data_IF_312813149214
#
_entry.id   IF_312813149214
#
_cell.length_a   1.000
_cell.length_b   1.000
_cell.length_c   1.000
_cell.angle_alpha   90.00
_cell.angle_beta   90.00
_cell.angle_gamma   90.00
#
_symmetry.space_group_name_H-M   'P 1'
#
loop_
_entity.id
_entity.type
_entity.pdbx_description
1 polymer ?
#
# COMPACT_ATOMS: atom_id res chain seq x y z
N UNK A 1 -30.70 2.84 22.73
CA UNK A 1 -30.29 3.54 22.79
C UNK A 1 -28.90 4.21 23.07
N UNK A 2 -27.91 3.75 23.34
CA UNK A 2 -26.34 4.23 23.31
C UNK A 2 -25.54 4.18 22.16
N UNK A 3 -26.31 2.43 21.60
CA UNK A 3 -25.59 2.05 20.51
C UNK A 3 -25.59 3.06 19.36
N UNK A 4 -27.13 3.03 19.12
CA UNK A 4 -27.78 4.06 17.96
C UNK A 4 -27.26 5.39 18.09
N UNK A 5 -27.04 5.98 19.39
CA UNK A 5 -26.27 7.01 19.46
C UNK A 5 -24.56 7.51 18.76
N UNK A 6 -23.70 6.14 19.63
CA UNK A 6 -22.67 5.98 19.14
C UNK A 6 -22.73 6.12 17.47
N UNK A 7 -23.12 5.20 16.86
CA UNK A 7 -23.32 4.79 15.37
C UNK A 7 -23.70 6.42 14.57
N UNK A 8 -24.47 7.37 15.23
CA UNK A 8 -24.31 8.50 14.77
C UNK A 8 -23.43 9.58 14.51
N UNK A 9 -22.67 9.34 15.71
CA UNK A 9 -21.58 10.03 16.24
C UNK A 9 -20.58 9.69 15.46
N UNK A 10 -19.99 8.44 15.32
CA UNK A 10 -18.92 7.88 14.63
C UNK A 10 -18.34 9.06 13.71
N UNK A 11 -19.32 8.81 12.72
CA UNK A 11 -19.18 9.54 11.33
C UNK A 11 -18.54 10.55 11.46
N UNK A 12 -19.16 11.46 12.46
CA UNK A 12 -19.08 12.98 12.39
C UNK A 12 -17.33 13.33 12.99
N UNK A 13 -17.45 12.21 13.78
CA UNK A 13 -15.76 12.40 14.53
C UNK A 13 -14.59 12.01 13.77
N UNK A 14 -15.12 10.95 12.67
CA UNK A 14 -13.91 10.67 11.92
C UNK A 14 -13.59 11.79 10.72
N UNK A 15 -15.14 12.36 10.23
CA UNK A 15 -14.84 13.18 9.55
C UNK A 15 -14.50 14.39 10.01
N UNK A 16 -14.31 14.55 11.10
CA UNK A 16 -13.85 15.63 11.74
C UNK A 16 -12.26 15.55 11.97
N UNK A 17 -11.79 14.71 12.38
CA UNK A 17 -10.62 14.16 12.63
C UNK A 17 -9.69 14.05 11.47
N UNK A 18 -10.29 13.76 10.49
CA UNK A 18 -10.00 13.67 8.68
C UNK A 18 -9.22 14.91 7.96
N UNK A 19 -10.72 15.55 8.39
CA UNK A 19 -10.58 17.14 8.15
C UNK A 19 -9.06 17.77 8.68
N UNK A 20 -9.33 17.67 9.91
CA UNK A 20 -7.91 18.12 10.98
C UNK A 20 -6.19 17.95 10.25
N UNK A 21 -6.71 16.28 9.98
CA UNK A 21 -5.14 15.93 9.36
C UNK A 21 -4.79 16.59 8.47
N UNK A 22 -5.59 16.82 7.44
CA UNK A 22 -5.42 17.12 6.24
C UNK A 22 -5.30 18.39 6.26
N UNK A 23 -6.19 19.38 6.91
CA UNK A 23 -5.56 20.69 7.20
C UNK A 23 -3.85 20.87 7.25
N UNK A 24 -3.53 20.20 7.90
CA UNK A 24 -2.26 19.99 8.61
C UNK A 24 -1.19 19.54 7.60
N UNK A 25 -1.50 18.20 6.79
CA UNK A 25 -1.23 18.23 5.72
C UNK A 25 -0.85 19.49 4.63
N UNK A 26 -1.90 20.25 4.26
CA UNK A 26 -2.05 20.96 3.11
C UNK A 26 -1.14 22.07 3.67
N UNK A 27 -1.35 21.92 5.22
CA UNK A 27 -0.29 23.48 5.48
C UNK A 27 1.30 23.11 5.30
N UNK A 28 1.40 21.86 5.81
CA UNK A 28 2.78 21.25 5.51
C UNK A 28 3.19 21.40 4.11
N UNK A 29 2.77 21.02 3.19
CA UNK A 29 2.52 21.12 1.60
C UNK A 29 3.05 21.98 1.04
N UNK A 30 2.09 23.44 2.19
CA UNK A 30 2.19 24.78 1.38
C UNK A 30 3.74 25.68 1.66
N UNK A 31 4.57 25.14 2.92
CA UNK A 31 5.65 25.33 3.18
C UNK A 31 6.63 24.97 1.52
N UNK A 32 6.56 24.33 1.06
CA UNK A 32 7.46 24.07 -0.34
C UNK A 32 8.60 23.81 -0.29
N UNK A 33 9.49 22.80 -0.07
CA UNK A 33 10.70 22.66 0.59
C UNK A 33 11.80 22.33 -0.61
N UNK A 34 12.88 23.01 -1.02
CA UNK A 34 13.85 22.54 -1.77
C UNK A 34 14.45 21.23 -1.04
N UNK A 35 14.65 21.66 -0.08
CA UNK A 35 15.50 20.76 0.88
C UNK A 35 14.91 19.47 1.12
N UNK A 36 15.85 18.61 0.70
CA UNK A 36 15.40 16.80 0.37
C UNK A 36 15.95 16.07 1.86
N UNK A 37 14.95 15.23 2.42
CA UNK A 37 14.78 14.58 3.54
C UNK A 37 16.35 13.68 3.57
N UNK A 38 16.51 13.84 4.48
CA UNK A 38 18.21 13.20 4.30
C UNK A 38 17.81 12.34 6.30
N UNK A 39 17.77 10.97 6.17
CA UNK A 39 18.20 10.18 5.32
C UNK A 39 16.70 10.05 3.79
N UNK A 40 16.72 9.30 3.27
CA UNK A 40 15.50 9.39 1.91
C UNK A 40 14.38 8.79 2.95
N UNK A 41 13.43 9.46 2.14
CA UNK A 41 12.30 8.03 2.87
C UNK A 41 12.33 7.00 2.00
N UNK A 42 12.00 5.67 2.83
CA UNK A 42 11.57 4.53 2.71
C UNK A 42 10.22 4.39 2.73
N UNK A 43 10.27 3.14 1.06
CA UNK A 43 8.91 2.98 1.04
C UNK A 43 8.86 1.31 1.29
N UNK A 44 7.17 1.03 1.88
CA UNK A 44 7.18 -0.23 2.40
C UNK A 44 5.84 -0.65 0.89
N UNK A 45 6.07 -1.49 0.20
CA UNK A 45 5.43 -1.70 -1.06
C UNK A 45 5.03 -2.76 -0.93
N UNK A 46 3.60 -3.44 -1.82
CA UNK A 46 3.22 -4.48 -1.61
C UNK A 46 1.29 -4.57 -2.21
N UNK A 47 0.75 -5.40 -2.65
CA UNK A 47 -0.49 -5.43 -3.30
C UNK A 47 -1.19 -5.48 -1.20
N UNK A 48 -2.22 -4.86 -0.88
CA UNK A 48 -2.97 -4.89 -0.06
C UNK A 48 -3.21 -5.98 0.52
N UNK A 49 -3.24 -6.75 2.06
CA UNK A 49 -3.64 -7.78 2.48
C UNK A 49 -2.14 -8.82 2.12
N UNK A 50 -0.96 -8.46 1.95
CA UNK A 50 0.29 -9.01 1.58
C UNK A 50 1.19 -9.18 3.05
N UNK A 51 0.50 -8.58 3.48
CA UNK A 51 1.02 -8.49 5.15
C UNK A 51 1.94 -7.43 5.51
N UNK A 52 2.03 -5.68 4.55
CA UNK A 52 3.23 -4.79 4.80
C UNK A 52 2.16 -3.86 5.97
N UNK A 53 1.17 -4.06 6.84
CA UNK A 53 0.88 -4.00 7.91
C UNK A 53 1.53 -4.52 9.44
N UNK A 54 1.84 -5.71 9.47
CA UNK A 54 2.16 -6.23 10.25
C UNK A 54 3.50 -5.81 9.80
N UNK A 55 4.62 -5.85 9.20
CA UNK A 55 5.70 -5.59 8.81
C UNK A 55 5.77 -4.19 9.39
N UNK A 56 5.12 -3.52 8.63
CA UNK A 56 5.61 -1.72 9.61
C UNK A 56 5.20 -1.61 10.91
N UNK A 57 4.35 -2.46 11.42
CA UNK A 57 4.17 -1.87 13.05
C UNK A 57 5.37 -3.12 13.36
N UNK A 58 6.22 -3.95 13.24
CA UNK A 58 7.46 -4.39 13.91
C UNK A 58 8.49 -3.25 13.69
N UNK A 59 9.11 -2.50 12.72
CA UNK A 59 9.39 -1.70 11.99
C UNK A 59 9.18 -0.47 13.44
N UNK A 60 8.11 -0.27 13.19
CA UNK A 60 7.59 1.02 14.39
C UNK A 60 8.00 0.86 15.35
N UNK A 61 8.16 -0.82 16.00
CA UNK A 61 8.70 -0.60 17.86
C UNK A 61 10.14 -0.28 17.74
N UNK A 62 11.05 -0.24 16.39
CA UNK A 62 12.29 0.39 16.26
C UNK A 62 12.20 1.72 16.77
N UNK A 63 13.46 1.83 17.25
CA UNK A 63 13.97 2.95 18.26
C UNK A 63 14.56 4.18 17.26
N UNK A 64 15.06 3.85 16.26
CA UNK A 64 15.14 4.78 14.93
C UNK A 64 14.24 4.96 13.77
N UNK A 65 12.85 4.12 13.76
CA UNK A 65 12.56 4.08 13.00
C UNK A 65 11.18 5.84 13.06
N UNK A 66 10.93 6.14 12.32
CA UNK A 66 9.34 7.04 12.46
C UNK A 66 8.72 6.32 10.86
N UNK A 67 7.83 5.77 12.03
CA UNK A 67 6.15 4.89 10.51
C UNK A 67 5.45 5.79 10.29
N UNK A 68 5.32 6.04 8.74
CA UNK A 68 4.01 6.70 8.62
C UNK A 68 3.10 5.22 7.93
N UNK A 69 1.88 5.22 8.60
CA UNK A 69 1.03 4.14 9.11
C UNK A 69 -0.26 5.02 7.45
N UNK A 70 -0.18 4.95 6.22
CA UNK A 70 -1.31 4.91 5.56
C UNK A 70 -1.49 6.35 5.73
N UNK A 71 -0.47 7.21 5.42
CA UNK A 71 -0.79 8.34 5.32
C UNK A 71 -1.47 9.69 4.50
N UNK A 72 -3.12 8.89 3.98
CA UNK A 72 -3.47 8.94 2.82
C UNK A 72 -3.75 10.82 2.93
N UNK A 73 -3.95 11.24 3.93
CA UNK A 73 -4.21 12.96 4.01
C UNK A 73 -2.39 13.42 3.46
N UNK A 74 -2.09 13.06 3.63
CA UNK A 74 -0.11 13.70 3.58
C UNK A 74 0.12 13.66 1.74
N UNK A 75 -0.26 11.82 1.21
CA UNK A 75 -0.35 12.31 -0.10
C UNK A 75 -1.59 12.75 -1.05
N UNK A 76 -2.66 13.23 -0.37
CA UNK A 76 -3.40 14.09 -0.57
C UNK A 76 -3.09 15.85 -0.95
N UNK A 77 -2.61 15.92 0.04
CA UNK A 77 -1.66 17.85 0.45
C UNK A 77 -0.95 17.49 -0.76
N UNK A 78 -0.30 16.29 -0.87
CA UNK A 78 0.67 16.41 -2.24
C UNK A 78 0.17 16.27 -3.38
N UNK A 79 -0.67 14.96 -4.14
CA UNK A 79 -0.95 14.87 -5.25
C UNK A 79 -2.79 14.73 -4.80
N UNK A 80 -3.69 15.62 -5.38
CA UNK A 80 -4.93 15.53 -5.31
C UNK A 80 -5.55 13.79 -5.80
N UNK A 81 -5.10 13.60 -6.74
CA UNK A 81 -5.13 12.18 -7.60
C UNK A 81 -4.65 11.00 -6.75
N UNK A 82 -3.90 11.36 -5.35
CA UNK A 82 -3.60 10.10 -5.22
C UNK A 82 -5.04 9.61 -4.28
N UNK A 83 -5.93 10.40 -3.93
CA UNK A 83 -7.15 9.85 -2.36
C UNK A 83 -8.59 8.89 -3.60
N UNK A 84 -7.87 7.80 -4.00
CA UNK A 84 -8.84 6.86 -4.72
C UNK A 84 -10.08 6.58 -4.25
N UNK A 85 -9.78 6.33 -2.49
CA UNK A 85 -11.29 5.93 -1.94
C UNK A 85 -11.68 7.14 -1.46
N UNK A 86 -11.43 8.34 -1.67
CA UNK A 86 -12.32 9.32 -1.96
C UNK A 86 -12.61 9.80 -0.12
N UNK A 87 -11.64 9.60 0.41
CA UNK A 87 -11.76 10.00 2.03
C UNK A 87 -12.07 11.48 2.66
N UNK A 88 -11.29 12.27 1.14
CA UNK A 88 -11.08 14.00 1.68
C UNK A 88 -11.81 14.68 0.07
N UNK A 89 -12.43 13.80 -0.42
CA UNK A 89 -14.01 14.44 -1.58
C UNK A 89 -13.90 13.32 -2.56
N UNK A 90 -14.59 14.09 -3.87
CA UNK A 90 -14.39 13.63 -4.74
C UNK A 90 -13.85 14.18 -6.14
N UNK A 91 -12.74 13.19 -6.47
CA UNK A 91 -11.55 13.70 -7.57
C UNK A 91 -11.60 12.63 -8.34
N UNK A 92 -11.26 12.99 -9.44
CA UNK A 92 -10.61 12.08 -10.73
C UNK A 92 -9.20 11.42 -10.12
N UNK A 93 -9.52 10.19 -9.33
CA UNK A 93 -8.54 9.82 -8.49
C UNK A 93 -7.68 8.64 -9.63
N UNK A 94 -6.62 8.11 -9.01
CA UNK A 94 -6.19 7.10 -9.66
C UNK A 94 -5.17 5.83 -8.58
N UNK A 95 -5.54 4.58 -9.16
CA UNK A 95 -4.22 3.89 -8.44
C UNK A 95 -2.85 3.59 -9.27
N UNK A 96 -3.13 3.23 -10.28
CA UNK A 96 -1.83 3.23 -11.04
C UNK A 96 -1.34 5.21 -11.34
N UNK A 97 -0.40 5.12 -10.99
CA UNK A 97 0.26 6.96 -11.16
C UNK A 97 1.52 6.55 -11.87
N UNK A 98 1.77 7.66 -12.62
CA UNK A 98 3.22 7.38 -13.62
C UNK A 98 3.95 9.07 -13.35
N UNK A 99 4.59 9.28 -13.94
CA UNK A 99 6.04 10.49 -14.00
C UNK A 99 4.83 11.71 -14.26
N UNK A 100 4.26 11.67 -14.91
CA UNK A 100 2.96 12.85 -15.48
C UNK A 100 1.90 13.72 -14.71
N UNK A 101 2.00 12.56 -13.45
CA UNK A 101 1.53 13.33 -11.83
C UNK A 101 2.19 14.17 -10.93
N UNK A 102 3.82 14.47 -11.46
CA UNK A 102 5.31 14.83 -10.75
C UNK A 102 5.51 15.86 -11.57
N UNK A 103 5.15 17.22 -10.87
CA UNK A 103 5.99 18.39 -11.32
C UNK A 103 6.71 18.93 -9.88
N UNK A 104 7.61 19.74 -10.11
CA UNK A 104 8.44 20.26 -9.22
C UNK A 104 7.54 20.57 -8.02
N UNK A 105 6.85 21.35 -8.06
CA UNK A 105 5.70 21.31 -7.33
C UNK A 105 5.21 20.65 -6.21
N UNK A 106 4.92 18.87 -6.54
CA UNK A 106 4.49 17.98 -6.28
C UNK A 106 6.00 17.67 -5.54
N UNK A 107 7.02 17.50 -5.73
CA UNK A 107 8.41 16.99 -5.16
C UNK A 107 8.80 18.32 -4.26
N UNK A 108 8.48 19.59 -4.22
CA UNK A 108 8.49 20.43 -3.02
C UNK A 108 7.89 20.28 -2.07
N UNK A 109 6.25 19.63 -2.46
CA UNK A 109 5.26 19.69 -1.50
C UNK A 109 5.99 17.78 -0.50
N UNK A 110 5.94 17.43 -1.04
CA UNK A 110 6.54 15.68 -0.61
C UNK A 110 7.67 16.31 0.30
N UNK A 111 8.26 16.76 -0.41
CA UNK A 111 9.64 17.11 0.69
C UNK A 111 9.61 18.03 2.04
N UNK A 112 8.71 18.65 2.04
CA UNK A 112 8.01 19.25 3.08
C UNK A 112 7.23 19.14 4.07
N UNK A 113 6.49 18.04 3.52
CA UNK A 113 5.61 17.20 4.46
C UNK A 113 6.51 16.36 5.11
N UNK A 114 7.63 15.60 4.28
CA UNK A 114 8.20 14.62 5.04
C UNK A 114 9.09 15.08 6.03
N UNK A 115 10.04 16.28 5.49
CA UNK A 115 10.62 17.27 6.85
C UNK A 115 9.67 17.85 7.90
N UNK A 116 8.35 17.86 7.57
CA UNK A 116 7.47 18.22 8.92
C UNK A 116 7.26 17.53 10.18
N UNK A 117 7.02 16.09 9.36
CA UNK A 117 6.89 14.76 9.90
C UNK A 117 8.18 14.14 10.77
N UNK A 118 9.39 14.71 10.29
CA UNK A 118 10.32 14.52 10.71
C UNK A 118 10.78 15.29 11.77
N UNK A 119 10.57 16.41 11.90
CA UNK A 119 10.70 17.29 12.86
C UNK A 119 9.69 17.06 13.92
N UNK A 120 8.82 16.73 13.81
CA UNK A 120 7.39 16.27 14.78
C UNK A 120 8.13 15.05 15.90
N UNK A 121 8.73 14.22 14.86
CA UNK A 121 9.54 13.63 16.05
C UNK A 121 10.22 13.49 16.94
N UNK A 122 9.96 12.73 18.48
CA UNK A 122 10.59 12.53 19.45
C UNK A 122 12.16 11.65 18.87
N UNK A 123 12.07 11.46 17.85
CA UNK A 123 13.49 9.87 17.64
C UNK A 123 14.78 11.02 17.27
N UNK A 124 15.75 10.30 17.74
CA UNK A 124 17.31 11.07 17.39
C UNK A 124 17.46 10.65 15.87
N UNK A 125 17.42 10.99 14.93
CA UNK A 125 18.13 10.78 13.84
C UNK A 125 17.10 9.95 13.15
N UNK A 126 15.72 9.75 13.27
CA UNK A 126 14.41 9.08 12.94
C UNK A 126 15.12 8.28 11.27
N UNK A 127 15.39 7.08 11.15
CA UNK A 127 14.38 6.77 9.31
C UNK A 127 13.34 7.11 9.18
N UNK A 128 12.84 7.73 8.13
CA UNK A 128 10.81 7.94 7.96
C UNK A 128 10.93 6.43 7.10
N UNK A 129 9.73 5.80 7.70
CA UNK A 129 9.22 4.95 6.59
C UNK A 129 8.02 4.64 6.20
N UNK A 130 7.81 4.98 5.20
CA UNK A 130 6.35 5.16 4.71
C UNK A 130 5.46 3.78 4.51
N UNK A 131 4.03 3.57 4.22
CA UNK A 131 3.42 2.26 4.37
C UNK A 131 2.15 2.34 3.66
N UNK A 132 2.08 2.83 1.98
CA UNK A 132 0.91 2.75 1.77
C UNK A 132 0.81 1.44 0.80
N UNK A 133 -0.50 0.70 0.68
CA UNK A 133 -0.52 -0.17 -0.03
C UNK A 133 -0.29 0.03 -1.44
N UNK A 134 -1.89 0.94 -1.89
CA UNK A 134 -1.65 1.28 -2.70
C UNK A 134 -0.30 1.59 -3.71
N UNK A 135 0.36 2.51 -3.40
CA UNK A 135 1.87 2.79 -3.90
C UNK A 135 2.76 1.78 -4.52
N UNK A 136 2.36 0.40 -4.31
CA UNK A 136 3.03 -0.20 -4.86
C UNK A 136 2.81 -0.85 -6.27
N UNK A 137 0.98 0.26 -6.55
CA UNK A 137 0.89 0.43 -8.31
C UNK A 137 1.26 1.80 -8.97
N UNK A 138 2.38 2.66 -7.75
CA UNK A 138 2.57 3.86 -8.03
C UNK A 138 4.03 4.15 -8.31
N UNK A 139 4.94 2.52 -8.36
CA UNK A 139 6.30 3.29 -8.49
C UNK A 139 6.81 4.16 -9.00
N UNK A 140 6.33 4.03 -10.85
CA UNK A 140 7.22 5.10 -11.16
C UNK A 140 6.53 6.87 -10.96
N UNK A 141 5.40 7.38 -10.23
CA UNK A 141 5.47 8.38 -9.38
C UNK A 141 5.87 8.34 -8.48
N UNK A 142 6.35 7.84 -7.51
CA UNK A 142 7.18 7.44 -6.24
C UNK A 142 8.40 7.88 -6.17
N UNK A 143 8.82 6.89 -7.81
CA UNK A 143 10.70 7.26 -8.35
C UNK A 143 10.80 8.63 -9.00
N UNK A 144 10.03 9.29 -9.45
CA UNK A 144 10.10 10.77 -10.09
C UNK A 144 9.69 11.71 -8.97
N UNK A 145 9.42 11.53 -7.83
CA UNK A 145 8.70 12.21 -6.34
C UNK A 145 10.12 12.21 -5.10
N UNK A 146 10.87 11.32 -5.13
CA UNK A 146 12.07 10.60 -4.24
C UNK A 146 12.71 9.55 -5.12
N UNK A 147 13.96 10.20 -6.37
CA UNK A 147 14.48 9.04 -6.65
C UNK A 147 15.78 8.16 -5.92
N UNK A 148 15.76 8.84 -4.84
CA UNK A 148 17.17 7.74 -3.54
C UNK A 148 16.12 7.03 -2.66
N UNK A 149 15.24 7.48 -3.02
CA UNK A 149 14.54 6.11 -2.06
C UNK A 149 14.22 4.66 -2.25
N UNK A 150 14.64 4.07 -0.74
CA UNK A 150 14.55 2.68 -0.83
C UNK A 150 13.74 2.11 -0.73
N UNK A 151 13.01 1.22 -1.53
CA UNK A 151 11.63 0.11 -1.23
C UNK A 151 11.99 -0.88 -0.98
N UNK A 152 11.28 -1.45 -0.34
CA UNK A 152 10.62 -2.78 0.09
C UNK A 152 9.72 -3.74 -0.49
N UNK A 153 9.59 -4.60 -1.19
CA UNK A 153 8.41 -4.93 -1.92
C UNK A 153 8.00 -6.63 -1.09
N UNK A 154 6.56 -6.10 -0.39
CA UNK A 154 6.56 -7.41 0.35
C UNK A 154 5.62 -8.14 -0.39
N UNK A 155 5.95 -9.22 -1.00
CA UNK A 155 4.84 -9.86 -2.15
C UNK A 155 3.92 -11.28 -1.09
N UNK A 156 3.50 -11.35 -1.78
CA UNK A 156 2.66 -12.73 -0.43
C UNK A 156 1.73 -13.55 -2.05
N UNK A 157 1.54 -14.72 -1.85
CA UNK A 157 1.04 -15.57 -2.73
C UNK A 157 -0.45 -15.00 -3.09
N UNK A 158 -0.71 -14.55 -4.31
CA UNK A 158 -2.19 -14.04 -4.77
C UNK A 158 -3.49 -15.01 -4.43
N UNK A 159 -3.35 -16.16 -4.12
CA UNK A 159 -4.83 -16.99 -3.65
C UNK A 159 -4.81 -16.60 -2.34
N UNK A 160 -3.70 -16.55 -1.10
CA UNK A 160 -4.31 -15.96 0.02
C UNK A 160 -4.55 -14.01 -0.25
N UNK A 161 -3.81 -13.49 -0.75
CA UNK A 161 -4.27 -11.79 -1.03
C UNK A 161 -5.61 -12.00 -1.53
N UNK A 162 -6.04 -12.28 -2.51
CA UNK A 162 -7.73 -12.20 -3.33
C UNK A 162 -8.53 -12.99 -2.49
N UNK A 163 -8.37 -14.13 -2.16
CA UNK A 163 -9.17 -14.59 -0.52
C UNK A 163 -9.63 -13.55 0.63
N UNK A 164 -8.52 -12.73 1.02
CA UNK A 164 -8.22 -11.95 2.17
C UNK A 164 -9.24 -10.53 1.78
N UNK A 165 -8.96 -10.48 0.56
CA UNK A 165 -9.64 -8.93 -0.48
C UNK A 165 -11.15 -9.87 -0.03
N UNK A 166 -11.75 -10.71 -0.69
CA UNK A 166 -12.70 -11.20 -0.62
C UNK A 166 -14.02 -10.77 0.59
N UNK A 167 -12.60 -11.55 1.51
CA UNK A 167 -13.75 -11.70 2.58
C UNK A 167 -13.84 -9.96 3.51
N UNK A 168 -12.26 -9.47 3.63
CA UNK A 168 -12.98 -8.14 3.72
C UNK A 168 -14.27 -7.34 2.99
N UNK A 169 -13.93 -7.59 1.69
CA UNK A 169 -15.27 -6.67 1.07
C UNK A 169 -16.25 -7.60 1.17
N UNK A 170 -16.65 -7.98 1.45
CA UNK A 170 -17.96 -8.84 1.79
C UNK A 170 -18.64 -8.93 3.75
N UNK A 171 -17.89 -7.98 3.94
CA UNK A 171 -18.20 -7.58 5.39
C UNK A 171 -17.81 -6.03 5.58
N UNK A 172 -18.54 -5.58 7.50
CA UNK A 172 -18.37 -4.32 7.14
C UNK A 172 -17.60 -3.94 8.41
N UNK A 173 -16.41 -5.03 8.67
CA UNK A 173 -15.67 -5.16 10.19
C UNK A 173 -15.35 -3.68 10.85
N UNK A 174 -14.69 -2.64 9.62
CA UNK A 174 -14.46 -1.39 10.32
C UNK A 174 -16.00 -0.47 10.18
N UNK A 175 -16.80 -0.92 10.16
CA UNK A 175 -18.68 -0.17 10.34
C UNK A 175 -18.43 1.23 10.05
N UNK A 176 -18.11 1.06 8.55
CA UNK A 176 -18.52 1.92 7.78
C UNK A 176 -19.91 2.54 7.73
N UNK A 177 -20.11 3.92 7.84
CA UNK A 177 -21.76 4.35 7.39
C UNK A 177 -21.44 5.78 6.84
N UNK A 178 -22.89 6.02 6.21
CA UNK A 178 -22.84 7.49 5.29
C UNK A 178 -23.71 7.47 4.31
N UNK A 179 -23.90 8.25 3.55
CA UNK A 179 -24.68 8.16 1.83
C UNK A 179 -23.54 7.38 1.17
N UNK A 180 -24.61 6.76 0.39
CA UNK A 180 -23.98 6.35 -0.96
C UNK A 180 -23.70 4.16 -0.01
N UNK A 181 -23.45 3.34 -1.06
CA UNK A 181 -23.00 2.38 -1.16
C UNK A 181 -21.44 1.75 -0.07
N UNK A 182 -21.44 1.69 1.06
CA UNK A 182 -20.00 1.50 1.20
C UNK A 182 -19.48 0.17 1.29
N UNK A 183 -18.26 -0.13 0.69
CA UNK A 183 -17.10 -1.31 0.68
C UNK A 183 -15.97 -0.73 1.30
N UNK A 184 -15.81 -1.57 2.44
CA UNK A 184 -14.69 -1.39 3.45
C UNK A 184 -13.38 -1.60 2.68
N UNK A 185 -13.70 -2.67 1.50
CA UNK A 185 -12.08 -2.72 0.91
C UNK A 185 -12.38 -1.52 -0.90
N UNK A 186 -13.76 -1.61 -1.57
CA UNK A 186 -13.53 -0.88 -2.38
C UNK A 186 -13.89 0.62 -2.83
N UNK A 187 -14.33 1.01 -1.14
CA UNK A 187 -14.54 2.55 -1.40
C UNK A 187 -15.95 2.98 -1.53
N UNK A 188 -16.16 4.14 -1.07
CA UNK A 188 -17.71 4.53 -1.25
C UNK A 188 -18.47 3.94 -3.04
N UNK A 189 -19.03 3.09 -2.93
CA UNK A 189 -19.59 3.33 -3.82
C UNK A 189 -18.60 2.53 -5.25
N UNK A 190 -18.18 1.70 -4.53
CA UNK A 190 -17.13 1.44 -4.96
C UNK A 190 -15.87 2.04 -5.87
N UNK A 191 -15.83 3.01 -5.48
CA UNK A 191 -14.59 4.35 -6.14
C UNK A 191 -13.26 3.87 -6.54
N UNK A 192 -12.40 2.73 -5.56
CA UNK A 192 -11.59 2.40 -5.89
C UNK A 192 -11.34 1.42 -6.91
N UNK A 193 -12.62 0.54 -6.97
CA UNK A 193 -12.76 -0.38 -8.53
C UNK A 193 -12.62 0.46 -9.27
N UNK A 194 -13.46 1.30 -9.55
CA UNK A 194 -13.73 1.82 -10.82
C UNK A 194 -12.31 2.72 -11.23
N UNK A 195 -11.86 3.57 -10.03
CA UNK A 195 -10.35 3.97 -10.39
C UNK A 195 -9.49 2.98 -11.01
N UNK A 196 -9.25 1.66 -10.27
CA UNK A 196 -8.32 0.68 -10.85
C UNK A 196 -9.01 0.31 -11.72
N UNK A 197 -9.79 -0.03 -12.31
CA UNK A 197 -10.23 -0.48 -13.51
C UNK A 197 -10.13 0.34 -14.83
N UNK A 198 -10.39 1.67 -14.40
CA UNK A 198 -10.33 2.61 -15.10
C UNK A 198 -8.61 2.99 -15.91
N UNK A 199 -8.07 2.84 -14.86
CA UNK A 199 -6.27 2.97 -14.64
C UNK A 199 -6.19 1.87 -15.21
N UNK A 200 -5.81 0.57 -15.33
CA UNK A 200 -5.48 -0.52 -15.69
C UNK A 200 -5.81 -0.49 -16.99
N UNK A 201 -7.28 -0.69 -17.74
CA UNK A 201 -7.85 -0.31 -18.99
C UNK A 201 -6.76 1.21 -19.49
N UNK A 202 -6.63 1.79 -19.30
CA UNK A 202 -5.34 2.89 -19.66
C UNK A 202 -3.86 2.67 -19.93
N UNK A 203 -3.57 1.63 -19.07
CA UNK A 203 -2.64 0.95 -18.97
C UNK A 203 -2.25 -0.22 -19.85
N UNK A 204 -3.25 -0.50 -20.70
CA UNK A 204 -3.40 -1.83 -21.45
C UNK A 204 -3.28 -2.91 -20.80
N UNK A 205 -3.52 -2.96 -19.69
CA UNK A 205 -3.73 -4.27 -18.54
C UNK A 205 -4.78 -5.04 -19.33
N UNK A 206 -4.93 -6.29 -19.32
CA UNK A 206 -5.44 -7.11 -19.90
C UNK A 206 -6.97 -6.92 -20.82
N UNK A 207 -6.64 -6.40 -22.26
CA UNK A 207 -7.22 -5.73 -22.80
C UNK A 207 -9.15 -6.88 -23.12
N UNK A 208 -9.99 -6.16 -22.86
CA UNK A 208 -10.75 -6.67 -23.26
C UNK A 208 -11.37 -7.99 -22.06
N UNK A 209 -10.85 -8.33 -20.69
CA UNK A 209 -10.85 -8.85 -19.94
C UNK A 209 -11.44 -8.26 -18.83
N UNK A 210 -11.12 -6.93 -18.30
CA UNK A 210 -11.27 -6.21 -16.99
C UNK A 210 -13.10 -5.78 -16.75
N UNK A 211 -13.82 -5.94 -18.55
CA UNK A 211 -15.29 -5.56 -18.17
C UNK A 211 -15.85 -6.92 -17.80
N UNK A 212 -15.50 -7.74 -17.94
CA UNK A 212 -15.98 -9.26 -17.81
C UNK A 212 -15.75 -9.34 -15.81
N UNK A 213 -15.07 -8.65 -15.37
CA UNK A 213 -14.83 -8.76 -13.72
C UNK A 213 -15.92 -8.77 -13.25
N UNK A 214 -16.22 -9.49 -12.26
CA UNK A 214 -17.66 -9.26 -11.72
C UNK A 214 -18.08 -9.25 -9.98
N UNK A 215 -16.47 -10.52 -9.52
CA UNK A 215 -16.77 -10.89 -8.24
C UNK A 215 -15.79 -10.46 -7.69
N UNK A 216 -15.73 -9.96 -6.44
CA UNK A 216 -14.54 -9.63 -5.20
C UNK A 216 -13.29 -10.35 -5.56
N UNK A 217 -13.34 -11.46 -6.22
CA UNK A 217 -12.12 -12.22 -6.13
C UNK A 217 -11.43 -11.91 -7.04
N UNK A 218 -12.52 -11.78 -8.87
CA UNK A 218 -12.04 -11.48 -9.87
C UNK A 218 -10.82 -9.98 -9.68
N UNK A 219 -11.75 -9.25 -9.23
CA UNK A 219 -11.79 -7.71 -8.76
C UNK A 219 -10.10 -7.59 -7.76
N UNK A 220 -9.78 -8.43 -6.99
CA UNK A 220 -9.19 -8.52 -5.89
C UNK A 220 -7.68 -9.42 -6.78
N UNK A 221 -7.92 -10.04 -7.81
CA UNK A 221 -6.90 -10.63 -8.61
C UNK A 221 -6.24 -9.00 -9.71
N UNK A 222 -7.17 -8.52 -9.74
CA UNK A 222 -6.78 -7.36 -10.85
C UNK A 222 -5.79 -6.55 -9.80
N UNK A 223 -6.12 -6.39 -8.39
CA UNK A 223 -5.12 -5.55 -7.76
C UNK A 223 -3.61 -6.23 -7.34
N UNK A 224 -4.19 -7.23 -7.24
CA UNK A 224 -2.87 -8.21 -7.14
C UNK A 224 -1.89 -7.98 -8.32
N UNK A 225 -2.51 -8.15 -9.48
CA UNK A 225 -1.53 -8.28 -10.79
C UNK A 225 -1.04 -7.18 -10.95
N UNK A 226 -1.60 -5.75 -11.02
CA UNK A 226 -1.45 -4.62 -11.00
C UNK A 226 -0.36 -3.94 -10.52
N UNK A 227 -0.52 -4.99 -9.05
CA UNK A 227 0.20 -4.38 -8.12
C UNK A 227 1.73 -4.86 -8.20
N UNK A 228 1.96 -6.03 -8.95
CA UNK A 228 2.86 -6.54 -8.94
C UNK A 228 3.60 -6.01 -10.56
N UNK A 229 3.27 -6.51 -11.67
CA UNK A 229 3.36 -5.62 -12.97
C UNK A 229 3.88 -4.34 -12.64
N UNK A 230 3.52 -3.62 -12.09
CA UNK A 230 3.96 -2.10 -11.64
C UNK A 230 5.46 -2.07 -11.07
N UNK A 231 5.45 -2.97 -10.20
CA UNK A 231 7.14 -3.19 -9.45
C UNK A 231 7.55 -3.95 -10.67
N UNK A 232 7.54 -5.03 -11.06
CA UNK A 232 8.22 -5.63 -11.97
C UNK A 232 8.90 -4.87 -13.22
N UNK A 233 7.95 -4.14 -13.78
CA UNK A 233 8.34 -3.26 -15.27
C UNK A 233 9.50 -1.95 -14.65
N UNK A 234 9.75 -1.77 -13.37
CA UNK A 234 10.84 -1.13 -12.99
C UNK A 234 12.19 -1.52 -11.96
N UNK A 235 11.65 -2.76 -11.67
CA UNK A 235 12.80 -3.54 -11.33
C UNK A 235 14.10 -3.50 -11.63
N UNK A 236 14.27 -3.93 -13.23
CA UNK A 236 15.79 -3.31 -13.65
C UNK A 236 16.34 -1.92 -13.06
N UNK A 237 15.16 -1.31 -13.08
CA UNK A 237 16.06 0.31 -13.01
C UNK A 237 15.93 0.91 -11.79
N UNK A 238 15.89 0.01 -10.92
CA UNK A 238 15.66 0.28 -9.39
C UNK A 238 16.54 -0.44 -8.84
N UNK A 239 17.31 -1.74 -9.30
CA UNK A 239 18.37 -2.18 -8.97
C UNK A 239 18.58 -2.72 -7.68
N UNK A 240 19.29 -1.89 -6.88
CA UNK A 240 19.62 -2.07 -5.15
C UNK A 240 18.91 -1.43 -4.72
N UNK A 241 18.35 -0.68 -4.97
CA UNK A 241 16.76 0.40 -4.71
C UNK A 241 15.96 -0.40 -4.22
N UNK A 242 15.65 -1.64 -4.77
CA UNK A 242 14.62 -2.32 -4.36
C UNK A 242 14.94 -4.07 -3.66
N UNK A 243 14.31 -3.95 -2.46
CA UNK A 243 14.72 -5.24 -2.37
C UNK A 243 13.44 -5.75 -1.84
N UNK A 244 12.93 -7.31 -2.21
CA UNK A 244 12.24 -8.04 -2.91
C UNK A 244 12.17 -8.98 -1.81
N UNK A 245 11.25 -9.20 -0.73
CA UNK A 245 10.99 -10.15 0.21
C UNK A 245 9.35 -10.96 -0.05
N UNK A 246 9.44 -12.41 0.14
CA UNK A 246 7.73 -12.87 -0.11
C UNK A 246 7.99 -13.20 1.38
N UNK A 247 6.50 -12.71 1.27
CA UNK A 247 5.67 -12.95 3.34
C UNK A 247 5.89 -14.52 4.33
N UNK A 248 6.12 -15.24 3.11
CA UNK A 248 6.81 -16.94 3.59
C UNK A 248 8.31 -16.73 3.97
N UNK A 249 8.92 -16.12 3.39
CA UNK A 249 10.50 -15.94 3.88
C UNK A 249 10.38 -15.57 5.23
N UNK A 250 9.61 -14.32 5.16
CA UNK A 250 9.36 -13.30 6.60
C UNK A 250 8.61 -14.02 7.74
N UNK A 251 8.12 -15.04 7.58
CA UNK A 251 7.40 -15.89 8.54
C UNK A 251 7.94 -17.25 8.56
N UNK A 252 9.02 -17.84 7.83
CA UNK A 252 9.41 -18.88 8.60
C UNK A 252 10.76 -18.54 8.59
N UNK A 253 11.41 -17.56 8.11
CA UNK A 253 13.00 -17.29 8.66
C UNK A 253 13.10 -15.67 9.20
N UNK A 254 12.42 -15.17 10.15
CA UNK A 254 12.19 -13.89 10.25
C UNK A 254 13.31 -13.27 11.08
N UNK A 255 14.22 -13.54 11.77
CA UNK A 255 15.81 -13.34 11.84
C UNK A 255 16.47 -12.69 10.83
N UNK A 256 16.59 -13.86 9.93
CA UNK A 256 17.22 -13.48 8.64
C UNK A 256 16.96 -12.24 7.54
N UNK A 257 15.25 -12.40 7.37
CA UNK A 257 14.65 -11.67 6.38
C UNK A 257 15.04 -10.30 6.86
N UNK A 258 14.74 -9.69 8.63
CA UNK A 258 14.30 -8.55 9.84
C UNK A 258 15.63 -8.23 9.33
N UNK A 259 16.76 -8.57 9.69
CA UNK A 259 18.21 -8.49 9.62
C UNK A 259 18.15 -7.42 7.94
N UNK A 260 17.79 -8.23 6.91
CA UNK A 260 17.97 -7.55 5.65
C UNK A 260 17.22 -6.32 4.93
N UNK A 261 16.54 -6.18 5.78
CA UNK A 261 15.49 -5.17 5.98
C UNK A 261 16.10 -4.10 6.77
N UNK A 262 16.59 -4.55 7.69
CA UNK A 262 17.40 -3.35 8.46
C UNK A 262 18.91 -2.79 7.47
N UNK A 263 19.46 -3.43 7.40
CA UNK A 263 20.48 -3.10 6.60
C UNK A 263 20.27 -2.64 5.10
N UNK A 264 18.76 -2.74 4.53
CA UNK A 264 18.34 -2.08 3.18
C UNK A 264 18.02 -0.97 3.46
N UNK A 265 17.09 -0.29 4.59
CA UNK A 265 17.06 0.68 5.45
C UNK A 265 17.96 1.54 5.93
N UNK A 266 18.72 0.97 6.18
CA UNK A 266 20.37 1.65 6.79
C UNK A 266 19.63 1.48 8.25
N UNK A 267 18.84 0.96 8.82
CA UNK A 267 18.62 0.65 10.26
C UNK A 267 19.52 0.19 11.16
N UNK A 268 20.03 -0.02 12.50
CA UNK A 268 20.87 -0.51 13.01
C UNK A 268 19.89 -1.97 13.78
N UNK A 269 21.14 -2.92 13.55
CA UNK A 269 20.26 -3.80 13.86
C UNK A 269 20.47 -4.18 15.35
N UNK A 270 19.27 -4.10 16.07
CA UNK A 270 19.27 -4.31 17.75
C UNK A 270 19.05 -5.85 18.15
N UNK A 271 19.35 -6.86 18.53
CA UNK A 271 19.25 -8.23 18.47
C UNK A 271 17.98 -8.20 19.55
N UNK A 272 17.87 -7.81 20.23
CA UNK A 272 16.48 -7.36 21.61
C UNK A 272 15.05 -7.18 20.46
N UNK A 273 15.07 -6.22 19.54
CA UNK A 273 13.92 -6.10 18.76
C UNK A 273 13.81 -6.90 17.75
N UNK A 274 14.98 -7.82 17.49
CA UNK A 274 15.06 -8.88 16.64
C UNK A 274 14.00 -10.17 17.27
N UNK A 275 14.95 -10.18 18.44
CA UNK A 275 14.04 -11.33 18.93
C UNK A 275 12.24 -11.01 19.59
N UNK A 276 12.09 -9.92 20.00
CA UNK A 276 10.60 -9.35 19.92
C UNK A 276 9.97 -9.51 18.59
N UNK A 277 10.22 -9.12 17.10
CA UNK A 277 9.49 -9.11 16.51
C UNK A 277 9.59 -10.73 16.12
N UNK A 278 10.34 -11.45 15.84
CA UNK A 278 10.37 -13.02 15.69
C UNK A 278 8.73 -13.65 16.59
N UNK A 279 9.19 -13.30 17.83
CA UNK A 279 8.18 -13.81 18.45
C UNK A 279 6.71 -13.35 17.86
N UNK A 280 6.64 -11.96 17.27
CA UNK A 280 5.09 -11.53 16.68
C UNK A 280 5.00 -12.35 15.52
N UNK A 281 5.68 -12.78 14.53
CA UNK A 281 5.16 -13.63 13.53
C UNK A 281 5.14 -14.78 13.74
N UNK A 282 3.26 -14.60 13.33
CA UNK A 282 2.76 -16.47 13.42
C UNK A 282 3.56 -16.72 12.10
N UNK A 283 3.50 -18.26 12.32
CA UNK A 283 3.80 -18.88 11.07
C UNK A 283 2.79 -18.64 9.95
N UNK A 284 2.85 -18.82 9.27
CA UNK A 284 2.44 -18.12 7.70
C UNK A 284 1.21 -18.81 7.59
N UNK A 285 0.22 -18.24 7.90
CA UNK A 285 -1.62 -19.12 7.85
C UNK A 285 -1.43 -19.33 6.08
N UNK A 286 -1.27 -20.57 5.41
CA UNK A 286 -1.63 -20.71 4.55
C UNK A 286 -3.20 -21.16 4.87
N UNK A 287 -3.76 -20.56 3.35
CA UNK A 287 -5.05 -20.25 2.71
C UNK A 287 -4.78 -21.39 1.54
N UNK A 288 -5.15 -22.81 1.87
CA UNK A 288 -5.28 -23.94 1.11
C UNK A 288 -6.78 -23.88 0.68
N UNK A 289 -7.20 -22.52 -0.32
CA UNK A 289 -8.23 -22.41 -0.57
C UNK A 289 -8.44 -23.08 -2.29
N UNK A 290 -9.66 -23.59 -3.16
CA UNK A 290 -9.74 -23.63 -4.16
C UNK A 290 -9.16 -22.94 -5.57
N UNK A 291 -8.26 -23.13 -6.33
CA UNK A 291 -7.92 -22.44 -7.78
C UNK A 291 -9.26 -21.43 -7.54
N UNK A 292 -8.67 -20.14 -8.54
CA UNK A 292 -9.71 -19.18 -8.50
C UNK A 292 -9.71 -19.31 -10.03
N UNK A 293 -11.04 -18.88 -10.69
CA UNK A 293 -11.47 -18.59 -12.05
C UNK A 293 -11.33 -16.92 -12.56
N UNK A 294 -10.27 -17.42 -13.39
CA UNK A 294 -9.94 -16.13 -13.77
C UNK A 294 -10.21 -15.91 -15.79
N UNK A 295 -10.40 -14.59 -16.14
CA UNK A 295 -10.25 -14.85 -17.59
C UNK A 295 -8.62 -15.15 -18.53
N UNK A 296 -8.71 -15.70 -19.74
CA UNK A 296 -7.89 -16.66 -19.88
C UNK A 296 -6.04 -15.78 -20.08
N UNK A 297 -6.15 -14.49 -20.17
CA UNK A 297 -4.75 -13.68 -20.32
C UNK A 297 -4.63 -13.41 -18.55
N UNK A 298 -5.58 -12.86 -17.83
CA UNK A 298 -5.24 -13.13 -16.15
C UNK A 298 -5.15 -14.26 -15.52
N UNK A 299 -5.57 -15.19 -16.26
CA UNK A 299 -5.12 -16.48 -15.55
C UNK A 299 -3.69 -17.12 -16.02
N UNK A 300 -3.36 -16.56 -16.93
CA UNK A 300 -1.86 -17.10 -17.45
C UNK A 300 -0.84 -16.07 -16.64
N UNK A 301 -1.46 -14.78 -16.64
CA UNK A 301 -0.18 -13.80 -15.79
C UNK A 301 -0.12 -13.97 -14.60
N UNK A 302 -1.46 -14.56 -13.46
CA UNK A 302 -1.74 -14.86 -12.68
C UNK A 302 -0.58 -16.05 -11.98
N UNK A 303 -0.78 -17.51 -12.71
CA UNK A 303 0.24 -18.48 -12.90
C UNK A 303 1.67 -18.21 -12.68
N UNK A 304 2.01 -17.33 -14.37
CA UNK A 304 3.26 -16.34 -13.92
C UNK A 304 3.83 -16.20 -12.83
N UNK A 305 3.53 -15.14 -12.45
CA UNK A 305 3.48 -14.92 -10.78
C UNK A 305 3.55 -15.47 -10.06
N UNK A 306 2.74 -16.37 -9.54
CA UNK A 306 3.06 -17.33 -8.86
C UNK A 306 4.17 -18.25 -8.90
N UNK A 307 4.48 -18.59 -10.18
CA UNK A 307 5.18 -19.42 -10.09
C UNK A 307 6.94 -18.69 -9.81
N UNK A 308 6.89 -17.24 -10.60
CA UNK A 308 8.16 -16.72 -10.39
C UNK A 308 8.61 -15.91 -9.11
N UNK A 309 7.61 -15.98 -7.89
CA UNK A 309 7.75 -15.98 -6.61
C UNK A 309 7.51 -17.18 -5.63
N UNK A 310 7.72 -18.38 -6.07
CA UNK A 310 7.67 -19.74 -5.85
C UNK A 310 6.57 -19.83 -5.18
N UNK A 311 5.33 -19.65 -5.58
CA UNK A 311 3.91 -19.88 -4.37
C UNK A 311 3.52 -20.95 -5.22
N UNK A 312 3.03 -21.62 -4.22
CA UNK A 312 1.55 -22.45 -4.34
C UNK A 312 0.24 -21.86 -4.71
N UNK A 313 -0.95 -22.43 -5.24
CA UNK A 313 -2.06 -22.13 -5.81
C UNK A 313 -2.01 -21.39 -7.16
N UNK A 314 -3.09 -21.87 -7.64
CA UNK A 314 -3.38 -21.23 -9.04
C UNK A 314 -4.54 -20.96 -9.23
N UNK A 315 -4.78 -20.37 -10.48
CA UNK A 315 -6.04 -20.05 -11.35
C UNK A 315 -6.44 -20.96 -12.43
N UNK A 316 -7.48 -21.46 -12.50
CA UNK A 316 -7.98 -21.95 -13.91
C UNK A 316 -8.97 -20.97 -14.82
N UNK A 317 -8.73 -21.13 -15.94
CA UNK A 317 -9.15 -20.16 -17.03
C UNK A 317 -11.02 -20.45 -16.75
N UNK A 318 -11.39 -19.15 -17.00
CA UNK A 318 -12.80 -19.48 -17.30
C UNK A 318 -13.78 -20.36 -18.17
#
# INVERSE_FOLDING_TARGET
MINTLLEKIRPIARSIKYGRLLRRAQSDASMQSNLIPNPPVSFILGCGRSGTTILGKLLATHTEVLYLFEPYHVWRAIQPATDMIQLYGEYDAHCVMGEEFVTNNEVKRFNACMLAELKRSRKKSPRLIEKTPINAMRISFLVSISPSSPMLHLVRNGTDVVRSIERLSSTNTYQLSGKGDWNQWWGRDHCKWKALAKDAIANNYFPGEIELLKTNIEMGALEWLVSIGEIQARREVLGDQLLEVSYNELTKEPQRILKSICDHFDITTEQHWLDKCCNQLDKARKNQGEPIVLPPKMCETYNKYQAEYGFEGRSITR
#
